data_IF_886492080995
#
_entry.id   IF_886492080995
#
_cell.length_a   1.000
_cell.length_b   1.000
_cell.length_c   1.000
_cell.angle_alpha   90.00
_cell.angle_beta   90.00
_cell.angle_gamma   90.00
#
_symmetry.space_group_name_H-M   'P 1'
#
loop_
_entity.id
_entity.type
_entity.pdbx_description
1 polymer ?
#
# COMPACT_ATOMS: atom_id res chain seq x y z
N UNK A 1 -6.14 0.50 -8.11
CA UNK A 1 -6.66 -0.04 -6.77
C UNK A 1 -5.69 -1.13 -6.29
N UNK A 2 -4.92 -1.75 -7.24
CA UNK A 2 -4.36 -3.44 -6.87
C UNK A 2 -2.96 -2.84 -6.49
N UNK A 3 -2.46 -2.23 -7.52
CA UNK A 3 -0.93 -1.52 -6.83
C UNK A 3 -1.40 -0.97 -5.02
N UNK A 4 -1.88 -0.54 -4.79
CA UNK A 4 -2.39 0.10 -3.34
C UNK A 4 -2.55 -1.31 -2.31
N UNK A 5 -3.32 -2.16 -2.70
CA UNK A 5 -3.28 -3.38 -1.90
C UNK A 5 -2.13 -4.07 -1.85
N UNK A 6 -1.09 -4.35 -3.11
CA UNK A 6 0.01 -4.79 -2.72
C UNK A 6 0.77 -3.90 -1.24
N UNK A 7 0.76 -2.68 -2.06
CA UNK A 7 1.76 -1.84 -1.13
C UNK A 7 1.31 -1.81 0.47
N UNK A 8 0.17 -2.05 0.68
CA UNK A 8 -0.21 -1.82 2.25
C UNK A 8 0.18 -3.09 2.80
N UNK A 9 1.07 -4.00 2.43
CA UNK A 9 1.32 -4.61 3.17
C UNK A 9 2.70 -4.27 3.56
N UNK A 10 3.39 -3.64 2.51
CA UNK A 10 5.45 -3.74 2.79
C UNK A 10 4.86 -2.57 3.93
N UNK A 11 4.12 -0.84 3.80
CA UNK A 11 4.32 0.30 4.60
C UNK A 11 4.40 -0.18 6.09
N UNK A 12 4.24 -1.34 6.51
CA UNK A 12 4.74 -1.60 8.31
C UNK A 12 5.41 -2.27 8.26
N UNK A 13 6.31 -2.81 7.64
CA UNK A 13 7.80 -4.04 8.16
C UNK A 13 8.62 -2.40 8.48
N UNK A 14 9.83 -3.11 8.58
CA UNK A 14 10.90 -2.04 9.10
C UNK A 14 11.63 -1.19 7.73
N UNK A 15 11.75 -1.42 6.93
CA UNK A 15 12.29 -0.61 5.55
C UNK A 15 11.66 -0.53 4.16
N UNK A 16 10.16 -0.21 4.61
CA UNK A 16 9.19 -0.43 3.26
C UNK A 16 10.18 0.17 2.24
N UNK A 17 10.69 0.91 1.62
CA UNK A 17 10.83 1.73 0.64
C UNK A 17 11.62 0.95 -0.93
N UNK A 18 12.48 0.16 0.06
CA UNK A 18 13.51 -1.35 -0.94
C UNK A 18 12.20 -1.76 -1.28
N UNK A 19 11.06 -2.30 -0.79
CA UNK A 19 10.22 -3.54 -0.84
C UNK A 19 9.25 -2.89 -1.68
N UNK A 20 8.93 -1.41 -1.69
CA UNK A 20 8.06 -0.68 -2.33
C UNK A 20 8.54 -0.76 -3.72
N UNK A 21 9.98 -0.08 -4.05
CA UNK A 21 10.25 -0.45 -5.09
C UNK A 21 10.91 -1.72 -5.81
N UNK A 22 11.25 -2.81 -5.44
CA UNK A 22 10.91 -4.05 -5.73
C UNK A 22 9.53 -4.20 -6.32
N UNK A 23 9.02 -4.38 -5.37
CA UNK A 23 7.32 -4.67 -5.80
C UNK A 23 6.53 -4.05 -7.22
N UNK A 24 6.90 -2.79 -7.24
CA UNK A 24 6.92 -1.38 -8.55
C UNK A 24 7.24 -1.85 -9.70
N UNK A 25 8.72 -2.03 -9.51
CA UNK A 25 10.06 -2.72 -10.53
C UNK A 25 9.20 -3.62 -11.31
N UNK A 26 8.67 -4.81 -10.99
CA UNK A 26 7.92 -6.00 -11.63
C UNK A 26 6.53 -5.42 -12.30
N UNK A 27 5.85 -4.42 -11.26
CA UNK A 27 4.62 -4.03 -11.69
C UNK A 27 4.66 -2.85 -13.08
N UNK A 28 5.63 -2.32 -13.38
CA UNK A 28 5.72 -1.07 -13.72
C UNK A 28 6.25 -1.84 -15.64
N UNK A 29 6.84 -3.41 -15.20
CA UNK A 29 6.78 -3.76 -16.79
C UNK A 29 5.33 -4.00 -17.51
N UNK A 30 4.32 -3.73 -17.25
CA UNK A 30 3.37 -3.93 -18.03
C UNK A 30 2.05 -2.99 -17.30
N UNK A 31 2.40 -2.19 -15.91
CA UNK A 31 1.47 -1.24 -15.69
C UNK A 31 2.10 0.07 -15.91
N UNK A 32 1.13 0.37 -16.22
CA UNK A 32 1.00 2.37 -16.68
C UNK A 32 0.41 2.73 -15.59
N UNK A 33 1.15 3.94 -15.19
CA UNK A 33 0.46 5.26 -14.46
C UNK A 33 0.72 6.21 -14.69
N UNK A 34 -0.01 7.26 -14.71
CA UNK A 34 0.09 8.61 -15.11
C UNK A 34 0.21 9.08 -13.57
N UNK A 35 0.27 10.53 -13.52
CA UNK A 35 1.16 11.17 -12.31
C UNK A 35 -0.22 11.62 -11.48
N UNK A 36 -1.15 11.97 -11.64
CA UNK A 36 -1.73 11.41 -10.78
C UNK A 36 -2.47 10.46 -9.77
N UNK A 37 -2.36 9.11 -11.03
CA UNK A 37 -2.51 8.17 -10.11
C UNK A 37 -1.48 7.99 -9.24
N UNK A 38 -0.08 8.15 -9.50
CA UNK A 38 1.30 7.93 -8.54
C UNK A 38 0.66 8.71 -7.03
N UNK A 39 -0.02 9.91 -7.52
CA UNK A 39 -0.26 11.22 -6.41
C UNK A 39 -0.81 10.69 -5.35
N UNK A 40 -1.98 9.75 -5.96
CA UNK A 40 -3.12 9.67 -5.11
C UNK A 40 -2.71 8.16 -4.06
N UNK A 41 -1.60 7.85 -4.53
CA UNK A 41 -1.25 6.03 -4.21
C UNK A 41 -1.59 5.88 -2.85
N UNK A 42 -0.58 6.97 -1.83
CA UNK A 42 -0.74 6.59 -0.80
C UNK A 42 -2.16 7.36 0.15
N UNK A 43 -2.92 7.79 -0.04
CA UNK A 43 -4.33 7.74 -0.38
C UNK A 43 -4.92 6.51 -0.19
N UNK A 44 -4.87 5.76 -1.26
CA UNK A 44 -5.31 4.34 -1.61
C UNK A 44 -5.17 3.50 -0.98
N UNK A 45 -3.57 3.91 -0.35
CA UNK A 45 -2.95 2.54 0.72
C UNK A 45 -3.78 2.47 2.01
N UNK A 46 -3.71 3.90 1.97
CA UNK A 46 -4.53 3.76 3.75
C UNK A 46 -5.82 3.45 3.40
N UNK A 47 -6.78 4.22 2.41
CA UNK A 47 -8.04 3.26 2.05
C UNK A 47 -8.49 2.12 2.24
N UNK A 48 -7.22 1.31 2.01
CA UNK A 48 -6.91 -0.28 1.48
C UNK A 48 -7.25 -0.59 2.96
N UNK A 49 -5.97 -0.13 3.99
CA UNK A 49 -6.42 -0.31 4.91
C UNK A 49 -7.16 0.01 6.20
N UNK A 50 -8.00 1.13 5.90
CA UNK A 50 -9.29 1.24 6.44
C UNK A 50 -10.47 0.50 5.80
N UNK A 51 -10.68 0.44 5.01
CA UNK A 51 -11.14 -0.99 3.83
C UNK A 51 -11.20 -1.86 4.81
N UNK A 52 -9.90 -2.86 5.20
CA UNK A 52 -9.86 -4.28 6.16
C UNK A 52 -10.45 -4.13 7.60
N UNK A 53 -10.14 -3.00 8.11
CA UNK A 53 -10.65 -2.17 9.28
C UNK A 53 -12.06 -1.95 9.63
N UNK A 54 -12.66 -1.58 8.78
CA UNK A 54 -14.05 -1.63 8.61
C UNK A 54 -14.69 -2.70 8.45
N UNK A 55 -14.26 -3.77 7.14
CA UNK A 55 -14.28 -5.35 6.86
C UNK A 55 -14.51 -5.90 8.10
N UNK A 56 -13.41 -6.52 8.86
CA UNK A 56 -13.50 -7.02 10.01
C UNK A 56 -14.29 -5.98 11.17
N UNK A 57 -14.49 -5.33 11.83
CA UNK A 57 -15.79 -4.83 12.06
C UNK A 57 -17.31 -5.15 11.63
N UNK A 58 -17.52 -4.90 10.81
CA UNK A 58 -18.38 -4.94 10.00
C UNK A 58 -18.58 -7.21 10.46
N UNK A 59 -17.86 -7.69 10.20
CA UNK A 59 -18.10 -9.21 10.35
C UNK A 59 -18.59 -9.65 11.75
N UNK A 60 -17.64 -8.97 12.67
CA UNK A 60 -17.37 -8.65 14.41
C UNK A 60 -19.09 -8.77 15.00
N UNK A 61 -19.83 -7.50 14.10
CA UNK A 61 -20.97 -6.50 14.14
C UNK A 61 -21.97 -7.60 13.93
N UNK A 62 -21.85 -8.52 13.07
CA UNK A 62 -22.61 -9.22 12.63
C UNK A 62 -22.72 -10.70 13.07
N UNK A 63 -22.31 -11.05 13.98
CA UNK A 63 -21.79 -12.28 14.37
C UNK A 63 -21.27 -13.36 13.79
N UNK A 64 -20.78 -12.62 12.29
CA UNK A 64 -19.61 -14.04 11.36
C UNK A 64 -18.41 -14.10 12.18
N UNK A 65 -17.57 -13.03 12.85
CA UNK A 65 -15.94 -13.32 13.27
C UNK A 65 -16.37 -12.48 14.71
N UNK A 66 -15.56 -12.88 15.77
CA UNK A 66 -14.98 -12.51 16.95
C UNK A 66 -14.27 -10.77 16.55
N UNK A 67 -13.92 -9.90 17.85
CA UNK A 67 -13.26 -8.81 17.64
C UNK A 67 -11.66 -9.49 17.93
N UNK A 68 -11.38 -10.40 18.25
CA UNK A 68 -10.05 -10.57 18.11
C UNK A 68 -9.36 -10.62 16.88
N UNK A 69 -9.82 -11.01 16.10
CA UNK A 69 -9.23 -10.62 14.49
C UNK A 69 -9.11 -9.35 14.23
N UNK A 70 -9.54 -8.29 14.44
CA UNK A 70 -9.58 -7.14 14.72
C UNK A 70 -8.31 -6.42 15.85
N UNK A 71 -8.27 -6.88 17.20
CA UNK A 71 -7.88 -5.82 18.19
C UNK A 71 -6.38 -6.82 18.29
N UNK A 72 -5.97 -7.93 17.39
CA UNK A 72 -4.67 -8.23 17.13
C UNK A 72 -4.21 -7.39 15.94
N UNK A 73 -4.76 -6.70 15.18
CA UNK A 73 -4.20 -6.32 13.53
C UNK A 73 -4.29 -4.74 14.20
N UNK A 74 -5.04 -4.07 14.98
CA UNK A 74 -5.26 -2.70 14.84
C UNK A 74 -4.29 -1.77 15.15
N UNK A 75 -2.81 -2.40 16.09
CA UNK A 75 -2.03 -1.79 16.34
C UNK A 75 -1.26 -1.79 14.93
N UNK A 76 -0.71 -3.13 13.93
CA UNK A 76 -0.28 -2.94 13.03
C UNK A 76 -0.89 -1.91 12.16
N UNK A 77 -2.10 -1.76 11.61
CA UNK A 77 -3.00 -0.74 10.75
C UNK A 77 -2.89 0.42 11.15
N UNK A 78 -2.54 0.93 12.40
CA UNK A 78 -2.39 2.52 12.83
C UNK A 78 -0.50 2.67 12.36
N UNK A 79 0.33 1.61 12.95
CA UNK A 79 1.61 1.47 12.32
C UNK A 79 1.43 2.03 10.96
N UNK A 80 0.65 1.06 10.20
CA UNK A 80 1.31 1.59 8.54
C UNK A 80 0.62 2.79 7.94
N UNK A 81 -0.86 3.29 8.93
CA UNK A 81 -1.04 4.82 8.20
C UNK A 81 -0.42 5.56 9.18
N UNK A 82 0.18 5.63 10.25
CA UNK A 82 1.11 6.63 10.52
C UNK A 82 2.51 6.85 10.23
N UNK A 83 3.16 5.79 9.19
CA UNK A 83 4.55 5.34 8.53
C UNK A 83 3.90 6.34 6.67
N UNK A 84 2.57 5.79 6.02
CA UNK A 84 2.29 6.18 5.08
C UNK A 84 2.06 7.80 4.80
N UNK A 85 1.47 8.27 5.85
CA UNK A 85 1.26 9.77 6.11
C UNK A 85 2.59 10.56 6.37
N UNK A 86 3.18 9.93 7.43
CA UNK A 86 5.23 10.57 7.29
C UNK A 86 6.12 10.19 6.36
N UNK A 87 5.26 9.34 5.26
CA UNK A 87 6.30 9.52 4.19
C UNK A 87 5.98 9.51 2.62
N UNK A 88 4.63 10.09 2.64
CA UNK A 88 3.79 10.36 1.48
C UNK A 88 4.67 10.67 0.62
N UNK A 89 5.82 11.68 0.22
CA UNK A 89 6.14 12.19 -0.66
C UNK A 89 7.47 11.20 -1.31
N UNK A 90 7.76 10.23 -0.30
CA UNK A 90 9.29 9.32 -0.57
C UNK A 90 8.28 8.25 -1.42
N UNK A 91 7.21 7.59 -0.89
CA UNK A 91 6.01 6.71 -1.83
C UNK A 91 6.02 7.68 -3.08
N UNK A 92 5.48 8.70 -3.22
CA UNK A 92 5.39 9.18 -4.84
C UNK A 92 6.65 9.16 -5.06
N UNK A 93 7.79 10.07 -4.89
CA UNK A 93 9.23 9.96 -5.65
C UNK A 93 9.56 8.85 -5.53
N UNK A 94 9.52 7.37 -5.24
CA UNK A 94 10.36 6.06 -5.14
C UNK A 94 9.15 5.30 -6.15
N UNK A 95 8.22 5.60 -6.78
CA UNK A 95 7.15 5.36 -7.57
C UNK A 95 7.31 5.56 -9.09
N UNK A 96 7.68 7.11 -9.27
CA UNK A 96 7.87 8.13 -10.10
C UNK A 96 8.96 8.20 -10.69
N UNK A 97 10.10 7.69 -9.97
CA UNK A 97 11.06 6.38 -10.39
C UNK A 97 11.52 5.46 -11.53
N UNK A 98 10.55 5.14 -11.00
CA UNK A 98 10.52 3.71 -11.84
C UNK A 98 9.53 3.48 -12.79
N UNK A 99 8.01 4.04 -12.94
CA UNK A 99 6.87 3.80 -13.89
C UNK A 99 7.84 5.00 -14.87
N UNK A 100 8.72 6.26 -14.57
CA UNK A 100 9.38 7.18 -15.79
C UNK A 100 10.49 6.40 -16.62
N UNK A 101 11.24 5.32 -16.11
CA UNK A 101 12.28 4.37 -16.56
C UNK A 101 11.59 3.42 -17.54
N UNK A 102 12.01 4.08 -18.62
CA UNK A 102 11.96 2.58 -19.72
C UNK A 102 12.60 1.77 -19.51
N UNK A 103 12.16 0.72 -19.26
CA UNK A 103 12.57 -1.18 -19.50
C UNK A 103 13.79 -1.49 -20.31
N UNK A 104 15.13 -0.77 -20.40
CA UNK A 104 15.37 -1.58 -21.13
C UNK A 104 15.67 -2.96 -21.06
N UNK A 105 14.95 -3.48 -21.58
CA UNK A 105 15.03 -5.15 -21.96
C UNK A 105 16.56 -5.09 -22.58
N UNK A 106 17.10 -5.56 -21.93
CA UNK A 106 19.10 -6.11 -22.93
C UNK A 106 18.31 -7.66 -23.09
N UNK A 107 18.41 -7.62 -24.62
CA UNK A 107 18.38 -8.66 -25.14
C UNK A 107 19.10 -9.51 -25.04
#
# INVERSE_FOLDING_TARGET
MELAVALSKYVGEDDPLPLISEFVSGYAVNGQLNDTEVDILPDLINLRIFSNVIYFTGRAYAGEDGLESLTSRAGSYAKRVKWVNANRQAVVDTIKALVRTPVTVAA
#
